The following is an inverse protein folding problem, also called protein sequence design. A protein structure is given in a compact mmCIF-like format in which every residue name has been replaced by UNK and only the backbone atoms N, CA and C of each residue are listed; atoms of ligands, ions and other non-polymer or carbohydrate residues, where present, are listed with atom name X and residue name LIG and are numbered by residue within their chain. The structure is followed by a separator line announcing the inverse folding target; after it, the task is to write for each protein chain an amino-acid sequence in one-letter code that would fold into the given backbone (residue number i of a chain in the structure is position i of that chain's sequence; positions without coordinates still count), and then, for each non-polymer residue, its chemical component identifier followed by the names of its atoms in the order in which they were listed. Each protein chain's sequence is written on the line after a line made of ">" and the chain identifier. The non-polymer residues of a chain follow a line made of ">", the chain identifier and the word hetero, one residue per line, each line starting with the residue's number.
data_IF_070053981791
#
_entry.id   IF_070053981791
#
_cell.length_a   1.000
_cell.length_b   1.000
_cell.length_c   1.000
_cell.angle_alpha   90.00
_cell.angle_beta   90.00
_cell.angle_gamma   90.00
#
_symmetry.space_group_name_H-M   'P 1'
#
loop_
_entity.id
_entity.type
_entity.pdbx_description
1 polymer ?
#
# COMPACT_ATOMS: atom_id res chain seq x y z
N UNK A 1 14.49 -17.98 0.07
CA UNK A 1 16.19 -17.24 0.48
C UNK A 1 16.09 -16.03 0.57
N UNK A 2 16.94 -15.84 1.61
CA UNK A 2 16.65 -14.50 2.41
C UNK A 2 16.93 -13.02 1.87
N UNK A 3 16.27 -12.65 1.15
CA UNK A 3 16.87 -11.19 -0.22
C UNK A 3 17.24 -9.51 0.72
N UNK A 4 17.00 -9.74 1.94
CA UNK A 4 17.46 -9.04 3.01
C UNK A 4 18.54 -9.36 3.41
N UNK A 5 19.88 -8.54 3.19
CA UNK A 5 21.12 -8.75 3.16
C UNK A 5 21.53 -8.42 4.72
N UNK A 6 22.78 -9.07 4.66
CA UNK A 6 23.51 -8.61 6.61
C UNK A 6 23.62 -7.34 6.52
N UNK A 7 24.30 -6.68 5.56
CA UNK A 7 24.59 -5.16 5.73
C UNK A 7 23.19 -4.67 5.92
N UNK A 8 21.87 -4.49 4.83
CA UNK A 8 21.05 -4.11 5.27
C UNK A 8 20.58 -4.23 6.49
N UNK A 9 20.51 -5.00 7.07
CA UNK A 9 20.57 -5.32 8.79
C UNK A 9 21.11 -4.63 9.94
N UNK A 10 22.46 -4.42 9.30
CA UNK A 10 23.47 -3.89 10.42
C UNK A 10 23.36 -2.53 10.38
N UNK A 11 22.68 -1.83 9.07
CA UNK A 11 22.63 -0.38 8.81
C UNK A 11 21.20 0.02 8.97
N UNK A 12 20.13 -0.18 9.14
CA UNK A 12 19.12 -0.39 9.96
C UNK A 12 18.93 -0.41 11.38
N UNK A 13 19.75 -1.26 12.01
CA UNK A 13 20.47 -1.36 13.36
C UNK A 13 21.23 -0.15 13.98
N UNK A 14 22.27 0.34 12.96
CA UNK A 14 23.20 1.39 13.25
C UNK A 14 21.56 2.53 13.08
N UNK A 15 20.88 3.01 12.30
CA UNK A 15 20.16 4.07 12.54
C UNK A 15 19.60 4.21 13.77
N UNK A 16 19.22 3.26 14.35
CA UNK A 16 17.98 2.84 15.63
C UNK A 16 19.15 3.33 16.68
N UNK A 17 20.15 2.88 16.92
CA UNK A 17 21.07 2.95 18.10
C UNK A 17 21.59 4.32 17.92
N UNK A 18 22.50 4.71 17.04
CA UNK A 18 23.26 6.20 16.62
C UNK A 18 22.52 7.27 16.30
N UNK A 19 21.07 7.16 15.05
CA UNK A 19 20.19 8.44 15.01
C UNK A 19 21.21 8.36 13.63
N UNK A 20 20.37 9.66 12.91
CA UNK A 20 21.09 10.34 11.85
C UNK A 20 20.56 11.70 12.02
N UNK A 21 21.21 12.51 10.69
CA UNK A 21 21.04 13.95 10.84
C UNK A 21 20.33 14.45 9.59
N UNK A 22 19.36 15.73 9.86
CA UNK A 22 18.89 16.43 9.60
C UNK A 22 19.39 17.78 9.38
N UNK A 23 19.60 18.28 8.16
CA UNK A 23 20.01 19.62 7.67
C UNK A 23 18.82 20.77 8.26
N UNK A 24 18.56 21.17 9.07
CA UNK A 24 17.41 22.50 9.52
C UNK A 24 18.26 23.81 9.00
N UNK A 25 17.40 24.42 7.95
CA UNK A 25 17.72 25.89 7.84
C UNK A 25 19.59 26.32 7.59
N UNK A 26 20.36 26.27 8.81
CA UNK A 26 21.56 26.80 9.06
C UNK A 26 22.43 25.82 10.04
N UNK A 27 21.80 24.80 10.64
CA UNK A 27 22.44 23.51 11.36
C UNK A 27 21.90 22.02 11.00
N UNK A 28 23.51 21.43 10.89
CA UNK A 28 23.12 19.52 10.87
C UNK A 28 22.65 19.54 12.73
N UNK A 29 21.68 18.72 12.35
CA UNK A 29 21.33 18.01 13.93
C UNK A 29 21.49 16.53 13.81
N UNK A 30 21.43 15.98 14.75
CA UNK A 30 21.48 14.75 15.16
C UNK A 30 20.07 14.77 15.93
N UNK A 31 19.37 13.78 15.12
CA UNK A 31 17.85 13.34 15.60
C UNK A 31 18.01 11.65 15.70
N UNK A 32 17.40 11.27 16.46
CA UNK A 32 17.45 9.29 17.10
C UNK A 32 15.78 9.36 17.58
N UNK A 33 15.40 8.29 16.78
CA UNK A 33 14.33 7.36 17.12
C UNK A 33 14.70 6.32 17.42
N UNK A 34 14.61 5.71 18.50
CA UNK A 34 14.49 4.31 19.17
C UNK A 34 13.40 3.38 18.98
N UNK A 35 13.72 2.26 18.63
CA UNK A 35 12.67 1.32 18.43
C UNK A 35 11.72 1.14 19.11
N UNK A 36 11.48 1.40 19.93
CA UNK A 36 10.97 1.39 20.74
C UNK A 36 9.09 2.24 21.37
N UNK A 37 9.99 3.42 20.27
CA UNK A 37 8.96 4.54 20.25
C UNK A 37 9.01 5.49 21.48
N UNK A 38 8.06 5.19 22.15
CA UNK A 38 7.25 5.99 23.54
C UNK A 38 6.97 5.11 24.42
N UNK A 39 7.43 3.64 23.83
CA UNK A 39 6.77 2.84 25.03
C UNK A 39 8.41 2.25 25.83
N UNK A 40 8.19 1.96 26.60
CA UNK A 40 9.48 0.70 27.12
C UNK A 40 9.92 -0.08 26.55
N UNK A 41 11.43 -0.14 26.38
CA UNK A 41 11.87 -1.51 25.60
C UNK A 41 11.07 -2.71 25.77
N UNK A 42 10.50 -3.27 26.99
CA UNK A 42 9.71 -4.14 27.64
C UNK A 42 8.75 -4.35 27.17
N UNK A 43 7.80 -3.21 27.18
CA UNK A 43 6.50 -2.90 26.94
C UNK A 43 6.39 -3.28 25.11
N UNK A 44 7.21 -2.70 24.61
CA UNK A 44 7.48 -2.67 22.71
C UNK A 44 7.98 -4.42 22.87
N UNK A 45 8.65 -4.84 23.55
CA UNK A 45 8.88 -6.49 22.82
C UNK A 45 7.43 -7.42 23.17
N UNK A 46 7.02 -7.32 24.45
CA UNK A 46 5.51 -8.32 24.54
C UNK A 46 4.70 -7.90 23.23
N UNK A 47 4.73 -6.77 22.87
CA UNK A 47 3.70 -6.75 21.81
C UNK A 47 3.87 -7.75 20.42
N UNK A 48 5.45 -7.79 20.16
CA UNK A 48 5.37 -8.67 19.38
C UNK A 48 5.98 -10.24 19.74
N UNK A 49 6.69 -10.35 20.51
CA UNK A 49 7.11 -11.97 21.37
C UNK A 49 6.33 -12.22 22.41
N UNK A 50 6.12 -13.08 22.50
CA UNK A 50 5.28 -13.90 23.99
C UNK A 50 7.16 -14.19 24.47
N UNK A 51 7.17 -13.38 25.83
CA UNK A 51 8.45 -13.53 26.42
C UNK A 51 8.19 -14.54 27.63
N UNK A 52 7.24 -15.08 27.91
CA UNK A 52 7.31 -16.07 28.89
C UNK A 52 7.22 -17.05 28.55
N UNK A 53 7.31 -17.29 26.98
CA UNK A 53 7.36 -19.07 25.97
C UNK A 53 8.88 -19.05 25.42
N UNK A 54 9.95 -17.67 25.76
CA UNK A 54 11.29 -18.00 25.32
C UNK A 54 11.89 -18.28 26.26
N UNK A 55 13.35 -18.74 26.22
CA UNK A 55 14.29 -19.07 27.18
C UNK A 55 14.93 -17.99 27.67
N UNK A 56 15.35 -18.17 28.75
CA UNK A 56 16.43 -17.33 29.73
C UNK A 56 17.75 -17.97 29.11
N UNK A 57 18.46 -16.22 28.67
CA UNK A 57 19.78 -16.70 28.36
C UNK A 57 20.72 -16.63 30.07
N UNK A 58 20.17 -16.53 30.54
CA UNK A 58 20.23 -16.54 32.17
C UNK A 58 20.44 -17.73 33.14
N UNK A 59 20.90 -18.56 33.05
CA UNK A 59 20.25 -20.39 33.58
C UNK A 59 19.51 -19.67 35.49
N UNK A 60 19.76 -18.49 35.68
CA UNK A 60 19.14 -17.90 37.19
C UNK A 60 17.36 -17.83 36.81
N UNK A 61 17.12 -17.50 35.95
CA UNK A 61 15.94 -17.09 35.13
C UNK A 61 15.00 -18.27 34.40
N UNK A 62 13.68 -18.11 34.70
CA UNK A 62 12.93 -19.40 34.20
C UNK A 62 12.25 -18.96 32.23
N UNK A 63 12.75 -17.49 32.26
CA UNK A 63 12.30 -16.91 30.94
C UNK A 63 12.94 -15.99 30.83
N UNK A 64 12.92 -15.85 29.19
CA UNK A 64 13.19 -14.28 28.99
C UNK A 64 12.64 -13.28 29.75
N UNK A 65 11.00 -13.11 29.91
CA UNK A 65 10.78 -12.11 30.50
C UNK A 65 11.84 -11.26 32.08
N UNK A 66 11.84 -12.68 32.98
CA UNK A 66 12.59 -12.41 33.77
C UNK A 66 14.25 -12.19 33.79
N UNK A 67 14.88 -12.47 32.65
CA UNK A 67 16.10 -12.16 32.39
C UNK A 67 16.36 -10.85 31.87
N UNK A 68 15.52 -10.78 30.76
CA UNK A 68 15.54 -9.41 30.06
C UNK A 68 15.17 -8.34 31.48
N UNK A 69 13.83 -8.25 32.38
CA UNK A 69 13.92 -7.71 33.20
C UNK A 69 14.60 -6.93 34.46
N UNK A 70 15.80 -8.25 34.58
CA UNK A 70 16.87 -8.14 35.83
C UNK A 70 17.57 -7.42 35.01
N UNK A 71 18.20 -7.57 33.31
CA UNK A 71 19.68 -6.76 33.07
C UNK A 71 19.06 -5.42 32.59
N UNK A 72 18.15 -5.19 32.37
CA UNK A 72 17.50 -4.16 31.41
C UNK A 72 17.18 -2.91 32.13
N UNK A 73 16.35 -3.65 33.45
CA UNK A 73 15.09 -2.31 34.80
C UNK A 73 16.30 -2.83 35.99
N UNK A 74 16.26 -3.84 36.46
CA UNK A 74 17.12 -4.25 38.08
C UNK A 74 18.65 -4.01 37.95
N UNK A 75 19.54 -4.58 37.00
CA UNK A 75 20.74 -3.76 36.66
C UNK A 75 21.27 -3.13 36.26
N UNK A 76 20.73 -2.74 34.72
CA UNK A 76 21.23 -2.25 33.88
C UNK A 76 22.46 -2.10 33.64
N UNK A 77 23.04 -3.54 33.15
CA UNK A 77 24.45 -4.22 32.12
C UNK A 77 23.77 -5.02 31.21
N UNK A 78 22.91 -4.33 30.16
CA UNK A 78 22.80 -4.86 28.79
C UNK A 78 23.40 -3.58 28.05
N UNK A 79 24.26 -4.07 27.01
CA UNK A 79 24.94 -3.42 26.11
C UNK A 79 23.42 -2.41 24.86
N UNK A 80 23.77 -0.83 24.50
CA UNK A 80 22.77 -0.56 24.12
C UNK A 80 22.54 -0.98 22.91
N UNK A 81 21.27 -1.60 22.27
CA UNK A 81 20.95 -2.34 20.81
C UNK A 81 21.04 -4.11 21.63
N UNK A 82 21.56 -4.27 22.49
CA UNK A 82 21.02 -6.04 22.62
C UNK A 82 20.26 -6.83 21.68
N UNK A 83 19.04 -5.67 22.20
CA UNK A 83 18.07 -7.05 21.25
C UNK A 83 18.26 -6.85 19.83
N UNK A 84 19.01 -6.57 18.95
CA UNK A 84 19.42 -6.57 17.60
C UNK A 84 20.73 -7.80 17.07
N UNK A 85 21.08 -7.99 18.72
CA UNK A 85 21.88 -9.11 18.61
C UNK A 85 21.52 -10.46 19.39
N UNK A 86 20.38 -10.55 19.90
CA UNK A 86 19.60 -11.33 20.93
C UNK A 86 18.89 -12.71 19.63
N UNK A 87 19.96 -14.12 19.56
CA UNK A 87 18.72 -14.94 18.82
C UNK A 87 17.49 -15.52 18.75
N UNK A 88 16.77 -15.00 20.27
CA UNK A 88 15.63 -15.15 20.45
C UNK A 88 14.36 -14.47 19.92
N UNK A 89 15.51 -13.28 19.27
CA UNK A 89 14.46 -12.17 18.14
C UNK A 89 14.20 -12.64 17.05
N UNK A 90 15.59 -12.94 16.40
CA UNK A 90 16.27 -13.56 15.28
C UNK A 90 16.08 -12.70 14.11
N UNK A 91 16.27 -11.40 14.58
CA UNK A 91 16.16 -10.21 14.29
C UNK A 91 17.61 -10.35 13.00
N UNK A 92 18.51 -10.38 13.39
CA UNK A 92 20.04 -10.33 12.76
C UNK A 92 19.97 -11.90 12.18
N UNK A 93 19.86 -13.22 12.59
CA UNK A 93 20.00 -14.58 11.84
C UNK A 93 18.49 -14.94 11.81
N UNK A 94 17.08 -14.30 11.35
CA UNK A 94 16.35 -15.26 11.36
C UNK A 94 15.42 -14.69 9.86
N UNK A 95 14.52 -15.37 9.44
CA UNK A 95 13.99 -15.01 8.10
C UNK A 95 13.76 -13.50 8.23
N UNK A 96 13.60 -12.76 6.80
CA UNK A 96 13.33 -11.39 6.06
C UNK A 96 11.74 -10.67 6.79
N UNK A 97 10.66 -12.00 7.01
CA UNK A 97 9.64 -12.11 7.26
C UNK A 97 9.59 -11.39 9.21
N UNK A 98 10.48 -11.84 10.17
CA UNK A 98 10.71 -11.56 11.46
C UNK A 98 11.15 -9.90 11.44
N UNK A 99 11.90 -9.78 10.91
CA UNK A 99 12.74 -8.38 10.60
C UNK A 99 11.53 -7.37 10.10
N UNK A 100 10.98 -7.61 8.64
CA UNK A 100 9.84 -6.71 8.59
C UNK A 100 8.88 -6.72 9.30
N UNK A 101 8.30 -7.90 10.13
CA UNK A 101 7.29 -7.24 11.34
C UNK A 101 7.48 -6.82 12.49
N UNK A 102 8.59 -6.92 12.51
CA UNK A 102 9.61 -5.87 13.92
C UNK A 102 9.65 -4.54 13.07
N UNK A 103 9.72 -4.49 12.30
CA UNK A 103 9.84 -2.93 11.68
C UNK A 103 8.53 -2.08 11.58
N UNK A 104 7.38 -3.16 11.14
CA UNK A 104 6.19 -2.13 10.83
C UNK A 104 5.81 -2.12 12.52
N UNK A 105 6.68 -2.89 13.51
CA UNK A 105 5.83 -2.44 14.72
C UNK A 105 6.34 -1.80 15.07
N UNK A 106 7.38 -1.20 15.24
CA UNK A 106 8.13 0.16 15.56
C UNK A 106 7.60 1.06 14.82
N UNK A 107 7.18 1.23 13.71
CA UNK A 107 6.28 2.45 13.29
C UNK A 107 4.90 2.16 13.65
N UNK A 108 4.14 1.38 14.40
CA UNK A 108 2.84 1.47 14.50
C UNK A 108 2.19 2.85 15.53
N UNK A 109 1.46 3.01 15.14
CA UNK A 109 0.75 4.21 15.63
C UNK A 109 0.76 4.19 17.36
N UNK A 110 0.71 3.01 17.91
CA UNK A 110 0.33 3.16 19.57
C UNK A 110 2.45 3.07 19.62
N UNK A 111 3.27 3.01 18.96
CA UNK A 111 4.56 2.73 19.72
C UNK A 111 4.95 4.11 18.88
N UNK A 112 5.17 4.55 17.98
CA UNK A 112 5.71 5.87 17.37
C UNK A 112 4.97 7.32 18.09
N UNK A 113 6.00 7.85 18.58
CA UNK A 113 5.26 9.56 18.81
C UNK A 113 4.88 10.22 17.52
N UNK A 114 3.83 10.69 17.43
CA UNK A 114 3.33 11.42 16.18
C UNK A 114 4.20 13.06 16.11
N UNK A 115 4.57 13.53 17.17
CA UNK A 115 5.46 15.22 17.10
C UNK A 115 7.01 14.56 16.67
N UNK A 116 7.10 13.30 16.77
CA UNK A 116 9.01 12.97 16.93
C UNK A 116 9.35 12.56 14.98
N UNK A 117 10.64 12.38 15.16
CA UNK A 117 11.06 12.33 13.91
C UNK A 117 11.34 10.43 13.33
N UNK A 118 9.64 10.15 13.58
CA UNK A 118 9.80 8.81 13.14
C UNK A 118 9.22 8.82 11.56
N UNK A 119 8.78 9.39 11.04
CA UNK A 119 8.77 9.49 9.31
C UNK A 119 9.93 9.78 8.52
N UNK A 120 11.08 10.45 9.21
CA UNK A 120 12.20 10.19 8.73
C UNK A 120 13.18 9.02 9.21
N UNK A 121 12.92 8.59 10.06
CA UNK A 121 13.40 7.25 10.38
C UNK A 121 12.44 6.20 9.55
N UNK A 122 11.41 6.42 9.06
CA UNK A 122 10.54 5.30 8.06
C UNK A 122 11.12 5.65 6.78
N UNK A 123 11.29 6.61 6.44
CA UNK A 123 12.25 7.00 5.07
C UNK A 123 13.63 6.26 5.05
N UNK A 124 14.02 6.44 5.52
CA UNK A 124 15.47 5.50 6.16
C UNK A 124 15.33 4.43 5.82
N UNK A 125 14.92 3.83 6.14
CA UNK A 125 14.53 2.26 7.00
C UNK A 125 13.92 2.00 5.01
N UNK A 126 13.19 2.50 4.72
CA UNK A 126 12.69 2.10 3.51
C UNK A 126 13.52 2.63 2.37
N UNK A 127 14.46 3.30 2.38
CA UNK A 127 15.76 3.27 1.20
C UNK A 127 16.49 2.42 1.66
N UNK A 128 16.99 1.87 2.52
CA UNK A 128 17.47 0.94 2.84
C UNK A 128 16.94 -0.74 2.18
N UNK A 129 15.59 -1.02 2.91
CA UNK A 129 15.17 -1.99 2.35
C UNK A 129 14.67 -2.13 1.10
N UNK A 130 14.34 -1.40 0.29
CA UNK A 130 14.39 -1.35 -1.28
C UNK A 130 15.53 -1.81 -2.30
N UNK A 131 16.80 -1.35 -1.78
CA UNK A 131 17.98 -2.09 -2.02
C UNK A 131 17.94 -3.82 -1.99
N UNK A 132 17.07 -4.02 -1.59
CA UNK A 132 16.79 -5.68 -1.03
C UNK A 132 15.63 -5.95 -1.67
N UNK A 133 14.94 -5.31 -2.35
CA UNK A 133 13.42 -5.72 -2.84
C UNK A 133 12.85 -5.52 -1.54
N UNK A 134 12.19 -4.79 -0.71
CA UNK A 134 11.36 -4.71 0.33
C UNK A 134 10.82 -3.38 0.62
N UNK A 135 9.48 -2.72 1.13
CA UNK A 135 9.24 -2.07 1.52
C UNK A 135 8.05 -1.53 2.32
N UNK A 136 8.32 -1.26 3.50
CA UNK A 136 7.08 -0.60 4.63
C UNK A 136 6.09 0.37 3.78
N UNK A 137 4.80 -0.07 3.77
CA UNK A 137 3.93 0.76 2.98
C UNK A 137 2.70 1.14 3.70
N UNK A 138 1.97 2.05 3.85
CA UNK A 138 0.78 2.50 4.61
C UNK A 138 -0.50 1.22 4.11
N UNK A 139 -0.34 0.00 4.75
CA UNK A 139 -1.65 -0.96 4.77
C UNK A 139 -2.90 -0.58 5.28
N UNK A 140 -3.20 0.14 6.64
CA UNK A 140 -4.17 0.30 7.13
C UNK A 140 -4.33 1.45 7.82
N UNK A 141 -5.35 1.98 8.57
CA UNK A 141 -5.42 3.34 9.34
C UNK A 141 -6.16 3.29 10.80
N UNK A 142 -5.63 3.35 11.70
CA UNK A 142 -6.43 3.19 13.08
C UNK A 142 -6.30 4.38 13.47
N UNK A 143 -7.71 4.66 13.86
CA UNK A 143 -7.94 6.38 14.31
C UNK A 143 -7.30 7.44 13.09
N UNK A 144 -7.25 7.70 12.53
CA UNK A 144 -7.14 8.01 11.22
C UNK A 144 -5.27 8.11 10.92
N UNK A 145 -4.94 7.96 11.72
CA UNK A 145 -3.14 7.06 11.60
C UNK A 145 -2.42 6.03 10.97
N UNK A 146 -1.98 6.29 9.96
CA UNK A 146 -1.23 4.81 9.09
C UNK A 146 -0.56 4.06 9.73
N UNK A 147 -1.02 2.51 9.93
CA UNK A 147 -0.83 0.95 10.29
C UNK A 147 0.37 0.83 8.87
N UNK A 148 1.46 0.68 9.07
CA UNK A 148 2.27 0.10 7.94
C UNK A 148 2.36 -1.69 8.45
N UNK A 149 2.36 -2.22 6.69
CA UNK A 149 2.75 -3.39 6.57
C UNK A 149 3.71 -3.34 5.80
N UNK A 150 4.49 -4.80 5.35
CA UNK A 150 5.39 -5.30 4.59
C UNK A 150 4.80 -4.97 2.85
N UNK A 151 5.60 -5.05 1.86
CA UNK A 151 5.66 -5.82 0.52
C UNK A 151 6.58 -5.92 -0.62
N UNK A 152 6.77 -6.58 -1.20
CA UNK A 152 7.89 -6.73 -2.27
C UNK A 152 7.96 -5.16 -2.95
N UNK A 153 9.02 -4.98 -2.75
CA UNK A 153 9.82 -3.50 -3.44
C UNK A 153 9.85 -4.17 -5.19
N UNK A 154 8.82 -3.21 -5.86
CA UNK A 154 9.03 -3.62 -7.73
C UNK A 154 9.83 -2.12 -7.92
N UNK A 155 10.76 -2.20 -8.31
CA UNK A 155 11.42 -0.57 -9.15
C UNK A 155 11.03 -0.23 -10.24
N UNK A 156 10.44 -1.51 -11.00
CA UNK A 156 10.36 -1.05 -12.41
C UNK A 156 8.45 -0.52 -12.01
N UNK A 157 7.96 -1.28 -11.23
CA UNK A 157 7.04 -0.48 -10.91
C UNK A 157 6.62 0.98 -10.13
N UNK A 158 7.52 0.78 -8.92
CA UNK A 158 7.47 2.07 -8.84
C UNK A 158 8.16 3.18 -9.29
N UNK A 159 9.43 3.02 -10.57
CA UNK A 159 9.59 4.12 -11.85
C UNK A 159 8.68 3.68 -13.28
N UNK A 160 8.04 2.96 -12.79
CA UNK A 160 6.48 3.07 -14.20
C UNK A 160 5.28 3.38 -13.40
N UNK A 161 5.41 5.01 -13.06
CA UNK A 161 4.33 5.76 -12.70
C UNK A 161 3.94 6.42 -14.36
N UNK A 162 2.60 5.45 -14.76
CA UNK A 162 2.18 5.63 -15.90
C UNK A 162 1.14 7.06 -15.32
N UNK A 163 0.40 8.40 -15.63
CA UNK A 163 0.06 9.32 -15.49
C UNK A 163 -1.19 9.05 -15.46
N UNK A 164 -2.50 9.09 -15.16
CA UNK A 164 -3.99 8.98 -15.09
C UNK A 164 -4.28 9.09 -16.58
N UNK A 165 -4.17 10.03 -17.31
CA UNK A 165 -4.48 10.61 -18.89
C UNK A 165 -3.79 9.02 -19.47
N UNK A 166 -2.77 9.16 -19.37
CA UNK A 166 -2.03 8.04 -20.33
C UNK A 166 -2.32 6.58 -19.55
N UNK A 167 -2.47 5.81 -18.58
CA UNK A 167 -2.94 5.24 -17.61
C UNK A 167 -4.50 4.62 -18.25
N UNK A 168 -5.20 5.76 -18.39
CA UNK A 168 -6.73 5.46 -19.23
C UNK A 168 -6.44 5.69 -20.47
N UNK A 169 -6.01 6.09 -21.52
CA UNK A 169 -5.99 6.75 -22.67
C UNK A 169 -6.65 5.93 -23.85
N UNK A 170 -7.12 4.74 -23.94
CA UNK A 170 -8.37 4.10 -24.39
C UNK A 170 -9.23 4.71 -24.27
N UNK A 171 -9.68 4.48 -22.79
CA UNK A 171 -11.29 5.21 -22.33
C UNK A 171 -11.51 5.89 -22.71
N UNK A 172 -10.32 7.10 -22.26
CA UNK A 172 -10.57 8.14 -22.28
C UNK A 172 -10.90 8.82 -24.62
N UNK A 173 -10.22 8.12 -25.18
CA UNK A 173 -10.24 8.20 -26.61
C UNK A 173 -11.92 7.60 -26.98
N UNK A 174 -11.97 6.85 -26.30
CA UNK A 174 -13.35 6.03 -26.84
C UNK A 174 -14.48 6.47 -25.77
N UNK A 175 -14.66 7.63 -24.96
CA UNK A 175 -15.48 8.30 -24.65
C UNK A 175 -15.80 7.19 -23.48
N UNK A 176 -15.76 6.63 -23.05
CA UNK A 176 -15.79 5.62 -21.99
C UNK A 176 -15.69 6.18 -20.24
N UNK A 177 -14.69 7.16 -20.46
CA UNK A 177 -14.78 7.75 -19.20
C UNK A 177 -15.01 9.42 -19.12
N UNK A 178 -16.08 9.98 -18.40
CA UNK A 178 -16.37 11.08 -18.31
C UNK A 178 -15.91 11.87 -17.06
N UNK A 179 -15.41 12.60 -16.82
CA UNK A 179 -14.37 13.42 -15.95
C UNK A 179 -15.22 15.11 -16.43
N UNK A 180 -15.52 15.60 -15.34
CA UNK A 180 -15.96 17.16 -15.57
C UNK A 180 -15.11 18.09 -14.19
N UNK A 181 -14.56 19.05 -14.16
CA UNK A 181 -13.95 19.97 -13.18
C UNK A 181 -14.09 21.33 -13.76
N UNK A 182 -15.11 21.60 -12.96
CA UNK A 182 -15.50 23.24 -13.21
C UNK A 182 -14.41 23.97 -12.85
N UNK A 183 -14.33 25.19 -13.25
CA UNK A 183 -13.95 26.14 -12.74
C UNK A 183 -13.51 26.39 -11.76
N UNK A 184 -14.90 26.41 -10.59
CA UNK A 184 -14.82 26.57 -9.16
C UNK A 184 -13.27 25.46 -8.93
N UNK A 185 -13.31 24.18 -9.02
CA UNK A 185 -12.93 23.16 -8.61
C UNK A 185 -11.41 23.23 -9.29
N UNK A 186 -11.05 23.63 -10.44
CA UNK A 186 -9.74 24.12 -11.06
C UNK A 186 -9.42 24.93 -9.68
N UNK A 187 -9.66 25.84 -10.20
CA UNK A 187 -9.38 27.42 -8.75
C UNK A 187 -9.13 26.83 -7.43
N UNK A 188 -9.45 25.45 -7.01
CA UNK A 188 -9.55 25.20 -5.72
C UNK A 188 -8.46 24.23 -5.89
N UNK A 189 -8.20 23.79 -6.75
CA UNK A 189 -6.90 22.76 -7.22
C UNK A 189 -5.76 23.04 -7.42
N UNK A 190 -6.01 24.01 -7.74
CA UNK A 190 -4.83 24.95 -7.93
C UNK A 190 -4.41 26.26 -7.12
N UNK A 191 -5.10 26.23 -6.03
CA UNK A 191 -4.71 26.69 -4.81
C UNK A 191 -4.46 25.54 -3.86
N UNK A 192 -4.46 24.46 -3.94
CA UNK A 192 -3.43 23.54 -3.06
C UNK A 192 -2.17 22.88 -3.86
N UNK A 193 -2.08 22.85 -5.12
CA UNK A 193 -0.69 22.78 -5.94
C UNK A 193 0.34 24.26 -5.50
N UNK A 194 -0.33 25.19 -5.17
CA UNK A 194 0.11 26.30 -5.36
C UNK A 194 1.09 26.81 -4.10
N UNK A 195 0.00 25.63 -2.98
CA UNK A 195 0.75 25.53 -1.42
C UNK A 195 0.95 25.27 -1.25
N UNK A 196 1.62 23.51 -1.72
CA UNK A 196 2.15 22.68 -1.90
C UNK A 196 3.81 22.87 -2.80
N UNK A 197 3.82 23.70 -3.07
CA UNK A 197 4.92 24.28 -4.19
C UNK A 197 6.33 24.34 -3.53
N UNK A 198 7.28 23.59 -3.29
CA UNK A 198 8.74 24.29 -3.09
C UNK A 198 9.43 24.73 -3.84
N UNK A 199 10.37 25.40 -3.10
CA UNK A 199 11.51 25.58 -4.11
C UNK A 199 12.64 24.80 -3.49
N UNK A 200 13.52 23.76 -4.44
CA UNK A 200 14.58 23.05 -4.34
C UNK A 200 16.17 23.94 -5.01
N UNK A 201 17.02 23.14 -4.47
CA UNK A 201 18.26 24.22 -5.45
C UNK A 201 19.27 22.79 -5.78
N UNK A 202 18.88 22.79 -7.07
CA UNK A 202 19.65 22.12 -8.08
C UNK A 202 20.77 22.70 -8.61
N UNK A 203 21.87 21.88 -8.35
CA UNK A 203 23.40 22.23 -9.21
C UNK A 203 23.63 20.94 -10.50
N UNK A 204 23.71 21.78 -11.76
CA UNK A 204 24.14 21.43 -12.74
C UNK A 204 25.32 20.81 -13.11
N UNK A 205 25.72 20.04 -14.12
CA UNK A 205 26.79 19.15 -14.35
C UNK A 205 27.99 20.37 -14.43
N UNK A 206 27.76 21.32 -14.51
CA UNK A 206 29.10 22.31 -14.56
C UNK A 206 29.04 23.34 -12.82
N UNK A 207 28.17 22.53 -11.90
CA UNK A 207 28.59 23.30 -10.95
C UNK A 207 27.66 24.60 -9.79
N UNK A 208 26.81 25.22 -11.45
CA UNK A 208 25.65 26.03 -11.11
C UNK A 208 24.60 25.86 -10.46
N UNK A 209 24.37 26.55 -9.36
CA UNK A 209 23.23 26.23 -8.87
C UNK A 209 22.25 27.21 -8.88
N UNK A 210 20.91 26.66 -9.48
CA UNK A 210 19.63 26.96 -9.81
C UNK A 210 18.66 26.57 -8.83
N UNK A 211 18.00 27.63 -8.51
CA UNK A 211 15.98 27.40 -7.97
C UNK A 211 15.00 26.95 -9.06
N UNK A 212 14.69 25.86 -8.33
CA UNK A 212 13.55 25.05 -8.89
C UNK A 212 12.21 25.25 -8.21
N UNK A 213 11.26 25.22 -8.75
CA UNK A 213 9.92 24.79 -8.34
C UNK A 213 9.35 23.21 -8.43
N UNK A 214 8.97 22.68 -7.36
CA UNK A 214 8.25 21.67 -7.09
C UNK A 214 6.89 21.49 -8.30
N UNK A 215 6.83 22.78 -9.32
CA UNK A 215 5.87 23.01 -10.84
C UNK A 215 6.91 22.43 -11.80
N UNK A 216 8.17 22.91 -11.98
CA UNK A 216 8.67 22.68 -12.98
C UNK A 216 9.52 21.01 -12.93
N UNK A 217 9.84 20.82 -11.85
CA UNK A 217 9.65 19.45 -12.04
C UNK A 217 8.92 18.21 -12.28
N UNK A 218 7.54 18.56 -11.94
CA UNK A 218 6.54 18.40 -11.84
C UNK A 218 6.05 18.46 -13.98
N UNK A 219 6.53 19.16 -14.39
CA UNK A 219 6.27 19.25 -15.64
C UNK A 219 7.39 18.82 -16.39
N UNK A 220 8.97 18.54 -16.05
CA UNK A 220 9.75 17.79 -16.26
C UNK A 220 9.17 16.40 -16.50
N UNK A 221 8.57 15.92 -15.57
CA UNK A 221 8.15 14.21 -15.41
C UNK A 221 6.91 14.45 -16.06
N UNK A 222 6.09 15.30 -15.94
CA UNK A 222 5.14 15.11 -17.25
C UNK A 222 5.45 14.74 -18.93
N UNK A 223 6.69 15.60 -19.21
CA UNK A 223 7.14 15.71 -20.49
C UNK A 223 7.97 14.58 -20.52
N UNK A 224 8.45 13.28 -20.02
CA UNK A 224 8.59 12.08 -20.45
C UNK A 224 7.59 11.45 -21.11
N UNK A 225 6.31 11.86 -21.02
CA UNK A 225 4.46 11.03 -21.36
C UNK A 225 4.36 11.85 -22.76
N UNK A 226 4.45 13.03 -22.43
CA UNK A 226 3.26 13.97 -23.42
C UNK A 226 3.99 15.42 -23.18
N UNK A 227 4.04 16.44 -24.47
CA UNK A 227 4.25 17.92 -23.87
C UNK A 227 3.31 18.47 -23.22
N UNK A 228 3.79 18.81 -22.35
CA UNK A 228 2.47 19.60 -21.64
C UNK A 228 1.67 20.72 -22.73
N UNK A 229 0.62 20.89 -22.72
CA UNK A 229 0.15 22.19 -23.15
C UNK A 229 -1.34 21.91 -23.02
N UNK A 230 -1.66 23.69 -22.86
CA UNK A 230 -2.93 24.02 -22.79
C UNK A 230 -4.08 24.89 -23.76
N UNK A 231 -4.99 25.02 -23.62
CA UNK A 231 -5.50 26.17 -24.55
C UNK A 231 -5.27 27.32 -24.12
N UNK A 232 -4.78 28.37 -25.06
CA UNK A 232 -4.81 30.03 -25.03
C UNK A 232 -6.16 30.68 -25.04
N UNK A 233 -5.90 31.70 -24.71
CA UNK A 233 -7.09 32.83 -25.02
C UNK A 233 -7.89 32.36 -26.55
N UNK A 234 -6.94 32.04 -27.75
CA UNK A 234 -7.46 32.29 -28.78
C UNK A 234 -8.60 31.03 -29.21
N UNK A 235 -8.23 29.88 -28.00
CA UNK A 235 -8.71 28.18 -28.34
C UNK A 235 -7.46 27.67 -28.61
N UNK A 236 -5.79 28.15 -29.41
CA UNK A 236 -5.39 27.18 -29.74
C UNK A 236 -4.60 26.18 -28.63
N UNK A 237 -4.10 25.03 -29.40
CA UNK A 237 -3.62 24.09 -27.88
C UNK A 237 -2.31 24.21 -28.12
N UNK A 238 -1.91 24.90 -27.23
CA UNK A 238 0.43 25.18 -26.79
C UNK A 238 0.80 25.04 -26.03
N UNK A 239 2.06 24.89 -26.26
CA UNK A 239 2.55 24.51 -25.18
C UNK A 239 2.68 25.58 -23.86
N UNK A 240 3.10 24.68 -22.60
CA UNK A 240 2.84 25.35 -21.66
C UNK A 240 3.78 25.00 -20.75
N UNK A 241 4.67 25.97 -19.94
CA UNK A 241 5.03 26.00 -18.83
C UNK A 241 4.81 26.33 -17.46
N UNK A 242 3.29 26.76 -17.40
CA UNK A 242 2.44 27.69 -16.39
C UNK A 242 1.91 26.95 -15.68
N UNK A 243 1.98 26.25 -14.33
CA UNK A 243 0.84 25.23 -13.44
C UNK A 243 -0.48 26.13 -13.75
N UNK A 244 -0.55 27.02 -13.18
CA UNK A 244 -1.96 27.36 -13.45
C UNK A 244 -2.92 27.56 -14.74
N UNK A 245 -2.55 27.89 -15.67
CA UNK A 245 -2.91 28.02 -17.17
C UNK A 245 -3.06 26.53 -17.39
N UNK A 246 -1.79 25.30 -16.97
CA UNK A 246 -2.67 24.14 -17.05
C UNK A 246 -3.61 23.29 -16.56
N UNK A 247 -3.75 24.10 -15.12
CA UNK A 247 -5.04 23.59 -14.65
C UNK A 247 -6.16 24.03 -15.01
N UNK A 248 -5.92 25.34 -15.00
CA UNK A 248 -7.20 26.10 -15.59
C UNK A 248 -8.24 26.25 -17.48
N UNK A 249 -7.17 25.85 -17.75
CA UNK A 249 -7.39 25.39 -19.40
C UNK A 249 -6.75 24.36 -20.47
N UNK A 250 -7.00 23.01 -19.06
CA UNK A 250 -6.63 22.11 -20.17
C UNK A 250 -7.35 20.84 -20.15
N UNK A 251 -7.59 19.55 -20.59
CA UNK A 251 -8.27 18.27 -20.24
C UNK A 251 -8.47 18.17 -18.72
N UNK A 252 -9.72 17.99 -18.09
CA UNK A 252 -9.39 17.68 -16.61
C UNK A 252 -8.52 16.55 -16.23
N UNK A 253 -8.20 15.13 -17.10
CA UNK A 253 -7.70 14.09 -17.52
C UNK A 253 -5.85 14.30 -16.98
N UNK A 254 -5.86 16.29 -17.63
CA UNK A 254 -3.98 16.28 -17.44
C UNK A 254 -4.18 17.01 -16.26
N UNK A 255 -5.77 17.64 -16.04
CA UNK A 255 -5.38 18.05 -14.79
C UNK A 255 -4.96 16.57 -13.28
N UNK A 256 -5.76 15.76 -13.29
CA UNK A 256 -5.79 14.66 -12.30
C UNK A 256 -4.22 13.92 -12.99
N UNK A 257 -3.05 13.98 -14.13
CA UNK A 257 -1.96 13.73 -14.08
C UNK A 257 -0.83 14.86 -13.21
N UNK A 258 -0.90 16.09 -13.22
CA UNK A 258 -0.50 17.02 -12.16
C UNK A 258 -0.46 16.65 -10.88
N UNK A 259 -2.24 16.47 -10.28
CA UNK A 259 -2.19 16.21 -8.65
C UNK A 259 -1.34 14.37 -8.35
N UNK A 260 -1.59 13.80 -9.77
CA UNK A 260 -0.58 12.47 -9.06
C UNK A 260 0.75 12.72 -8.83
N UNK A 261 1.89 14.05 -9.90
CA UNK A 261 2.86 13.56 -10.31
C UNK A 261 2.80 14.90 -8.86
N UNK A 262 2.28 15.72 -8.12
CA UNK A 262 2.36 16.85 -7.31
C UNK A 262 2.93 16.09 -5.83
N UNK A 263 1.44 14.58 -5.74
CA UNK A 263 1.96 14.00 -4.95
C UNK A 263 3.17 12.96 -4.47
N UNK A 264 3.86 12.92 -5.70
CA UNK A 264 4.98 12.48 -6.05
C UNK A 264 6.03 13.13 -5.21
N UNK A 265 6.42 14.54 -5.05
CA UNK A 265 6.78 15.59 -3.96
C UNK A 265 6.66 15.75 -2.89
N UNK A 266 4.87 15.48 -2.41
CA UNK A 266 4.72 15.45 -1.05
C UNK A 266 4.09 14.68 -0.60
N UNK A 267 4.72 13.71 0.01
CA UNK A 267 4.15 12.13 0.10
C UNK A 267 4.18 12.00 1.62
N UNK A 268 3.61 13.19 2.29
CA UNK A 268 3.89 13.35 3.77
C UNK A 268 1.99 13.16 4.04
N UNK A 269 0.97 12.87 3.27
CA UNK A 269 -0.05 12.60 3.21
C UNK A 269 -0.82 13.78 3.58
N UNK A 270 -0.81 14.60 3.37
CA UNK A 270 -1.52 16.18 3.86
C UNK A 270 -2.04 16.82 2.37
N UNK A 271 -1.16 16.44 1.61
CA UNK A 271 -1.56 17.04 0.07
C UNK A 271 -2.98 16.29 -0.50
N UNK A 272 -2.62 14.94 -0.78
CA UNK A 272 -4.07 13.79 -0.81
C UNK A 272 -5.11 14.33 0.27
N UNK A 273 -5.01 14.62 1.18
CA UNK A 273 -6.02 14.50 1.97
C UNK A 273 -6.75 16.29 1.77
N UNK A 274 -6.04 17.06 1.09
CA UNK A 274 -7.03 18.26 1.07
C UNK A 274 -7.32 17.83 -0.53
N UNK A 275 -6.56 17.45 -1.34
CA UNK A 275 -7.04 16.98 -2.81
C UNK A 275 -8.37 16.26 -2.44
N UNK A 276 -8.52 15.12 -1.93
CA UNK A 276 -9.38 14.16 -1.29
C UNK A 276 -10.96 15.17 -0.60
N UNK A 277 -10.25 16.23 0.36
CA UNK A 277 -11.29 17.28 0.39
C UNK A 277 -12.49 17.75 -0.16
N UNK A 278 -11.40 18.06 -1.40
CA UNK A 278 -12.14 19.01 -2.76
C UNK A 278 -12.86 18.19 -3.41
N UNK A 279 -11.77 16.94 -3.99
CA UNK A 279 -13.26 15.97 -3.82
C UNK A 279 -14.67 15.38 -3.66
N UNK A 280 -14.29 15.13 -2.52
CA UNK A 280 -15.65 15.21 -1.73
C UNK A 280 -16.94 16.26 -1.12
N UNK A 281 -16.28 17.15 -1.24
CA UNK A 281 -17.42 18.71 -0.74
C UNK A 281 -17.52 18.66 -2.62
N UNK A 282 -17.02 18.35 -3.57
CA UNK A 282 -17.53 18.97 -4.40
C UNK A 282 -18.55 16.84 -5.86
N UNK A 283 -18.56 16.46 -4.92
CA UNK A 283 -19.18 15.02 -5.72
C UNK A 283 -17.90 14.56 -7.02
N UNK A 284 -16.89 14.56 -6.98
CA UNK A 284 -15.75 13.74 -7.41
C UNK A 284 -15.71 12.38 -7.32
N UNK A 285 -15.90 11.42 -8.14
CA UNK A 285 -16.20 10.07 -7.67
C UNK A 285 -14.44 9.35 -7.90
N UNK A 286 -13.17 10.12 -7.45
CA UNK A 286 -12.39 10.10 -7.69
C UNK A 286 -11.29 10.32 -6.06
N UNK A 287 -10.79 9.91 -5.66
CA UNK A 287 -9.74 9.86 -4.62
C UNK A 287 -8.68 9.47 -5.11
N UNK A 288 -7.30 10.37 -4.13
CA UNK A 288 -5.59 10.34 -4.20
C UNK A 288 -5.58 9.14 -3.39
N UNK A 289 -5.04 7.98 -3.42
CA UNK A 289 -4.54 6.97 -3.16
C UNK A 289 -3.21 6.28 -3.35
N UNK A 290 -2.45 6.47 -2.41
CA UNK A 290 -0.59 5.86 -2.64
C UNK A 290 -0.40 6.44 -4.15
N UNK A 291 -0.20 7.61 -4.20
CA UNK A 291 0.14 8.76 -5.40
C UNK A 291 -0.97 8.31 -6.84
N UNK A 292 -2.30 7.52 -6.79
CA UNK A 292 -2.77 7.64 -8.21
C UNK A 292 -4.41 7.96 -7.70
N UNK A 293 -5.06 8.21 -8.65
CA UNK A 293 -6.40 8.82 -8.61
C UNK A 293 -6.77 7.82 -9.07
N UNK A 294 -7.83 7.00 -7.85
CA UNK A 294 -8.49 5.72 -8.13
C UNK A 294 -9.84 6.00 -8.06
N UNK A 295 -11.01 5.67 -9.05
CA UNK A 295 -12.57 6.04 -8.92
C UNK A 295 -12.96 5.23 -7.70
N UNK A 296 -13.51 5.99 -7.14
CA UNK A 296 -14.60 5.58 -5.81
C UNK A 296 -15.77 4.39 -6.16
N UNK A 297 -16.27 4.35 -7.50
CA UNK A 297 -17.43 3.79 -7.65
C UNK A 297 -17.11 2.48 -7.81
N UNK A 298 -16.10 2.30 -8.32
CA UNK A 298 -15.31 0.54 -8.76
C UNK A 298 -15.24 -0.21 -7.03
N UNK A 299 -15.42 -1.52 -7.78
CA UNK A 299 -15.82 -2.30 -6.66
C UNK A 299 -14.41 -3.01 -6.25
N UNK A 300 -13.45 -1.99 -5.22
CA UNK A 300 -12.44 -2.12 -5.04
C UNK A 300 -12.53 -3.05 -3.52
N UNK A 301 -11.71 -3.65 -3.11
CA UNK A 301 -11.57 -4.72 -1.77
C UNK A 301 -10.89 -3.38 -1.05
N UNK A 302 -11.43 -3.34 -0.04
CA UNK A 302 -10.98 -2.03 1.04
C UNK A 302 -10.15 -2.63 1.62
N UNK A 303 -9.13 -2.05 2.06
CA UNK A 303 -7.77 -2.47 2.85
C UNK A 303 -8.47 -3.05 4.11
N UNK A 304 -8.91 -2.84 4.77
CA UNK A 304 -9.80 -3.22 5.93
C UNK A 304 -10.15 -4.75 5.68
N UNK A 305 -10.45 -4.98 4.45
CA UNK A 305 -11.01 -6.42 3.97
C UNK A 305 -9.58 -7.09 3.26
N UNK A 306 -8.84 -6.79 3.11
CA UNK A 306 -7.38 -6.99 3.12
C UNK A 306 -6.34 -7.79 4.25
N UNK A 307 -7.08 -7.14 5.00
CA UNK A 307 -6.24 -6.90 6.50
C UNK A 307 -6.88 -8.43 7.26
N UNK A 308 -8.38 -8.66 6.63
CA UNK A 308 -8.99 -9.74 7.17
C UNK A 308 -8.72 -11.20 6.67
N UNK A 309 -7.75 -11.23 5.72
CA UNK A 309 -6.94 -12.21 4.88
C UNK A 309 -6.07 -12.74 6.16
N UNK A 310 -5.64 -13.74 6.95
CA UNK A 310 -4.80 -14.55 7.97
C UNK A 310 -3.93 -15.41 6.67
N UNK A 311 -4.72 -15.98 5.81
CA UNK A 311 -3.87 -17.56 4.98
C UNK A 311 -3.30 -16.21 3.18
N UNK A 312 -2.28 -16.52 3.88
CA UNK A 312 -0.77 -15.63 3.08
C UNK A 312 -0.98 -16.16 1.21
N UNK A 313 -1.25 -17.05 1.03
CA UNK A 313 -1.22 -16.79 -0.48
C UNK A 313 -2.81 -16.78 -0.84
N UNK A 314 -4.27 -16.52 -0.07
CA UNK A 314 -5.14 -15.98 -0.74
C UNK A 314 -5.05 -14.87 -1.12
N UNK A 315 -4.05 -13.81 0.30
CA UNK A 315 -4.36 -12.50 0.52
C UNK A 315 -3.11 -12.60 -0.74
N UNK A 316 -1.89 -13.03 -1.21
CA UNK A 316 -1.40 -12.73 -2.23
C UNK A 316 -2.20 -12.73 -3.57
N UNK A 317 -3.05 -13.84 -3.77
CA UNK A 317 -3.68 -13.95 -5.14
C UNK A 317 -4.47 -12.95 -5.47
N UNK A 318 -5.49 -12.35 -4.27
CA UNK A 318 -6.56 -11.14 -4.22
C UNK A 318 -5.14 -9.85 -4.25
N UNK A 319 -4.72 -9.91 -4.19
CA UNK A 319 -3.75 -8.47 -3.97
C UNK A 319 -3.22 -8.28 -5.63
N UNK A 320 -3.03 -9.63 -6.55
CA UNK A 320 -2.26 -9.53 -7.55
C UNK A 320 -3.50 -9.02 -8.64
N UNK A 321 -4.60 -9.30 -7.98
CA UNK A 321 -5.92 -9.68 -8.88
C UNK A 321 -6.37 -8.50 -8.91
N UNK A 322 -6.32 -7.69 -7.64
CA UNK A 322 -6.80 -6.03 -7.67
C UNK A 322 -5.73 -5.40 -8.43
N UNK A 323 -4.06 -5.46 -8.15
CA UNK A 323 -3.37 -5.12 -8.86
C UNK A 323 -3.60 -5.05 -10.30
N UNK A 324 -3.18 -6.55 -11.04
CA UNK A 324 -3.76 -6.43 -12.84
C UNK A 324 -5.11 -6.06 -13.15
N UNK A 325 -5.82 -5.77 -12.28
CA UNK A 325 -7.62 -5.10 -12.81
C UNK A 325 -7.15 -3.34 -12.59
N UNK A 326 -6.36 -2.99 -11.76
CA UNK A 326 -5.91 -1.68 -11.74
C UNK A 326 -4.93 -1.19 -13.08
N UNK A 327 -3.68 -2.26 -13.45
CA UNK A 327 -3.59 -2.06 -14.73
C UNK A 327 -3.77 -2.60 -16.25
N UNK A 328 -5.00 -2.36 -15.78
CA UNK A 328 -5.86 -2.82 -17.06
C UNK A 328 -5.58 -4.11 -17.83
N UNK A 329 -4.83 -4.56 -17.18
CA UNK A 329 -4.41 -6.23 -17.61
C UNK A 329 -5.66 -7.22 -16.99
N UNK A 330 -6.63 -7.06 -17.79
CA UNK A 330 -8.19 -7.75 -17.42
C UNK A 330 -8.46 -9.11 -17.29
N UNK A 331 -7.54 -9.95 -18.08
CA UNK A 331 -7.52 -11.05 -18.37
C UNK A 331 -6.49 -12.21 -17.25
N UNK A 332 -5.55 -11.68 -17.09
CA UNK A 332 -4.38 -12.36 -15.61
C UNK A 332 -5.07 -11.67 -14.40
N UNK A 333 -6.11 -10.68 -13.96
CA UNK A 333 -6.80 -9.88 -12.85
C UNK A 333 -7.63 -11.03 -12.77
N UNK A 334 -8.52 -11.65 -14.08
CA UNK A 334 -9.39 -12.16 -13.31
C UNK A 334 -8.93 -13.47 -13.30
N UNK A 335 -7.86 -14.18 -13.88
CA UNK A 335 -7.04 -15.79 -13.77
C UNK A 335 -7.04 -15.62 -11.86
N UNK A 336 -6.16 -14.55 -11.82
CA UNK A 336 -5.11 -14.45 -10.60
C UNK A 336 -6.76 -14.38 -9.34
N UNK A 337 -7.80 -13.94 -9.76
CA UNK A 337 -9.13 -14.11 -8.35
C UNK A 337 -9.88 -15.11 -8.92
N UNK A 338 -9.63 -15.72 -10.22
CA UNK A 338 -10.25 -17.52 -9.57
C UNK A 338 -9.54 -17.88 -9.28
N UNK A 339 -7.93 -18.26 -9.20
CA UNK A 339 -7.34 -18.93 -8.46
C UNK A 339 -7.63 -18.47 -6.80
N UNK A 340 -7.50 -17.30 -6.35
CA UNK A 340 -7.78 -16.73 -4.89
C UNK A 340 -9.18 -17.52 -4.94
N UNK A 341 -10.61 -17.55 -5.76
CA UNK A 341 -11.96 -18.28 -5.39
C UNK A 341 -11.67 -19.96 -4.99
N UNK A 342 -10.49 -20.11 -6.13
CA UNK A 342 -10.29 -22.09 -5.27
C UNK A 342 -9.16 -21.77 -4.43
N UNK A 343 -8.65 -21.15 -4.10
CA UNK A 343 -8.13 -21.20 -2.50
C UNK A 343 -8.87 -20.85 -1.52
N UNK A 344 -9.61 -20.12 -1.78
CA UNK A 344 -10.62 -19.59 -0.60
C UNK A 344 -11.25 -20.90 -0.57
N UNK A 345 -11.81 -21.70 -1.38
CA UNK A 345 -12.57 -23.07 -1.12
C UNK A 345 -11.93 -24.00 -0.39
N UNK A 346 -10.63 -24.08 -0.25
CA UNK A 346 -9.73 -24.79 0.32
C UNK A 346 -9.24 -24.36 1.61
N UNK A 347 -9.52 -23.23 2.64
CA UNK A 347 -9.09 -22.53 3.26
C UNK A 347 -8.86 -23.02 4.81
N UNK A 348 -10.36 -24.36 4.84
CA UNK A 348 -9.66 -25.14 6.10
C UNK A 348 -9.53 -26.40 5.44
N UNK A 349 -8.36 -26.67 4.96
CA UNK A 349 -7.72 -27.80 4.56
C UNK A 349 -6.36 -27.99 5.46
N UNK A 350 -5.86 -28.63 6.02
CA UNK A 350 -6.60 -30.68 5.82
C UNK A 350 -7.55 -30.87 6.26
N UNK A 351 -7.95 -30.41 7.44
CA UNK A 351 -9.06 -30.57 8.42
C UNK A 351 -10.33 -30.73 7.60
N UNK A 352 -11.01 -29.89 6.54
CA UNK A 352 -11.96 -30.12 5.75
C UNK A 352 -11.43 -30.41 4.38
N UNK A 353 -11.95 -31.22 3.61
CA UNK A 353 -12.11 -31.23 2.15
C UNK A 353 -12.81 -30.51 1.64
N UNK A 354 -12.41 -29.87 0.12
CA UNK A 354 -12.98 -28.87 -0.57
C UNK A 354 -14.36 -28.06 -0.52
N UNK A 355 -15.52 -29.15 -0.55
CA UNK A 355 -16.60 -29.85 -0.44
C UNK A 355 -17.14 -29.03 0.79
N UNK A 356 -16.70 -29.17 2.04
CA UNK A 356 -17.18 -28.97 3.38
C UNK A 356 -16.90 -27.89 3.81
N UNK A 357 -15.11 -27.53 3.27
CA UNK A 357 -14.58 -26.26 3.67
C UNK A 357 -15.56 -24.97 2.85
N UNK A 358 -15.73 -25.42 1.68
CA UNK A 358 -16.98 -24.06 0.96
C UNK A 358 -18.26 -24.51 1.71
N UNK A 359 -18.63 -25.22 2.25
CA UNK A 359 -20.03 -25.48 3.27
C UNK A 359 -19.74 -24.32 4.42
N UNK A 360 -18.58 -25.07 5.22
CA UNK A 360 -18.30 -24.02 5.94
C UNK A 360 -18.68 -22.96 6.29
N UNK A 361 -17.49 -22.03 5.31
CA UNK A 361 -17.79 -21.19 4.66
C UNK A 361 -19.23 -20.52 4.40
N UNK A 362 -19.67 -20.82 3.44
CA UNK A 362 -21.12 -20.27 3.02
C UNK A 362 -21.75 -20.67 4.63
N UNK A 363 -22.04 -21.18 5.73
CA UNK A 363 -22.77 -21.55 6.17
C UNK A 363 -22.54 -20.20 7.39
N UNK A 364 -21.32 -19.66 7.62
CA UNK A 364 -20.83 -18.68 8.55
C UNK A 364 -21.55 -17.49 7.70
N UNK A 365 -20.93 -17.21 6.33
CA UNK A 365 -20.90 -15.95 5.78
C UNK A 365 -22.88 -16.23 5.70
N UNK A 366 -23.86 -17.00 5.50
CA UNK A 366 -25.34 -16.74 6.16
C UNK A 366 -25.47 -16.37 7.03
N UNK A 367 -24.99 -16.91 8.14
CA UNK A 367 -25.43 -16.82 9.76
C UNK A 367 -26.39 -17.59 10.15
N UNK A 368 -26.72 -19.29 9.52
CA UNK A 368 -27.12 -20.62 9.19
C UNK A 368 -28.29 -19.69 9.13
N UNK A 369 -28.81 -18.48 8.07
CA UNK A 369 -30.32 -17.98 7.49
C UNK A 369 -30.56 -18.53 6.30
N UNK A 370 -31.11 -19.36 6.13
CA UNK A 370 -31.58 -19.95 4.80
C UNK A 370 -32.00 -19.32 3.15
N UNK A 371 -32.55 -18.30 3.51
CA UNK A 371 -32.62 -17.66 2.11
C UNK A 371 -31.14 -17.06 1.54
N UNK A 372 -30.21 -16.04 2.67
CA UNK A 372 -29.02 -16.14 2.54
C UNK A 372 -28.20 -17.32 2.14
N UNK A 373 -27.95 -18.52 2.78
CA UNK A 373 -27.49 -19.59 2.42
C UNK A 373 -27.64 -20.34 0.88
N UNK A 374 -29.05 -20.23 0.62
CA UNK A 374 -29.59 -20.45 -0.85
C UNK A 374 -29.06 -19.46 -1.68
N UNK A 375 -28.70 -18.27 -1.84
CA UNK A 375 -28.20 -17.48 -2.47
C UNK A 375 -26.63 -17.62 -2.81
N UNK A 376 -25.77 -17.79 -1.64
CA UNK A 376 -24.54 -17.85 -1.67
C UNK A 376 -24.02 -19.63 -1.94
N UNK A 377 -24.70 -20.38 -1.65
CA UNK A 377 -24.66 -21.37 -2.59
C UNK A 377 -24.99 -21.61 -4.09
N UNK A 378 -26.06 -20.98 -4.44
CA UNK A 378 -26.10 -20.74 -6.21
C UNK A 378 -24.75 -19.89 -6.59
N UNK A 379 -24.58 -18.90 -6.18
CA UNK A 379 -23.03 -18.06 -6.28
C UNK A 379 -21.73 -19.18 -6.41
N UNK A 380 -21.65 -19.85 -5.00
CA UNK A 380 -20.41 -20.78 -5.37
C UNK A 380 -20.31 -21.75 -6.76
N UNK A 381 -21.73 -22.50 -6.51
CA UNK A 381 -21.52 -22.67 -8.05
C UNK A 381 -21.36 -22.19 -9.20
N UNK A 382 -22.04 -21.15 -9.49
CA UNK A 382 -22.58 -20.41 -10.52
C UNK A 382 -21.08 -19.73 -10.91
N UNK A 383 -20.15 -19.45 -9.82
CA UNK A 383 -18.80 -19.00 -10.20
C UNK A 383 -17.69 -20.52 -10.38
N UNK A 384 -17.87 -21.44 -9.77
CA UNK A 384 -17.37 -22.58 -10.25
C UNK A 384 -17.42 -23.44 -11.46
N UNK A 385 -18.94 -23.20 -11.85
CA UNK A 385 -19.35 -23.87 -13.05
C UNK A 385 -18.52 -22.36 -14.80
N UNK A 386 -18.69 -21.24 -14.16
CA UNK A 386 -17.71 -19.91 -14.89
C UNK A 386 -16.05 -20.71 -15.12
N UNK A 387 -15.68 -20.91 -13.74
CA UNK A 387 -14.04 -20.93 -13.96
C UNK A 387 -13.71 -22.10 -14.48
N UNK A 388 -15.18 -23.53 -15.33
CA UNK A 388 -14.86 -24.52 -15.21
C UNK A 388 -15.17 -24.61 -17.02
N UNK A 389 -16.18 -23.76 -17.30
CA UNK A 389 -16.51 -23.77 -18.93
C UNK A 389 -15.49 -22.65 -19.60
N UNK A 390 -15.17 -21.74 -19.17
CA UNK A 390 -14.21 -20.75 -19.64
C UNK A 390 -12.82 -20.25 -19.76
N UNK A 391 -12.18 -20.13 -20.80
CA UNK A 391 -10.36 -20.10 -20.29
C UNK A 391 -10.28 -19.15 -19.52
N UNK A 392 -10.31 -19.11 -18.38
CA UNK A 392 -10.04 -18.08 -17.38
C UNK A 392 -8.70 -18.74 -17.22
N UNK A 393 -8.72 -20.21 -16.44
CA UNK A 393 -7.76 -20.88 -15.60
C UNK A 393 -6.78 -22.06 -16.14
N UNK A 394 -7.59 -22.59 -16.89
CA UNK A 394 -7.19 -23.58 -18.28
C UNK A 394 -7.15 -23.59 -19.71
N UNK A 395 -5.93 -23.52 -20.16
CA UNK A 395 -6.23 -23.03 -21.69
C UNK A 395 -6.32 -24.45 -23.09
N UNK A 396 -7.03 -25.18 -22.28
CA UNK A 396 -7.75 -26.34 -22.72
C UNK A 396 -8.29 -26.01 -24.03
N UNK A 397 -8.37 -26.40 -25.48
CA UNK A 397 -9.27 -26.46 -26.32
C UNK A 397 -10.99 -26.59 -26.32
N UNK A 398 -11.51 -27.11 -24.92
CA UNK A 398 -12.25 -27.37 -25.15
C UNK A 398 -13.35 -26.34 -24.05
N UNK A 399 -12.60 -25.30 -23.40
CA UNK A 399 -13.32 -24.43 -22.80
C UNK A 399 -13.79 -23.16 -23.78
N UNK A 400 -14.53 -22.20 -23.67
CA UNK A 400 -14.79 -21.39 -24.12
C UNK A 400 -13.98 -20.08 -24.16
N UNK A 401 -13.74 -19.55 -24.83
CA UNK A 401 -12.62 -18.20 -25.48
C UNK A 401 -13.86 -16.47 -24.99
N UNK A 402 -13.06 -15.74 -24.33
CA UNK A 402 -13.08 -14.89 -23.87
C UNK A 402 -13.21 -13.70 -24.87
N UNK A 403 -13.68 -13.46 -25.84
CA UNK A 403 -13.31 -12.14 -26.65
C UNK A 403 -13.51 -10.82 -26.91
N UNK A 404 -14.51 -11.14 -25.59
CA UNK A 404 -14.68 -9.64 -25.29
C UNK A 404 -14.26 -9.05 -23.95
N UNK A 405 -13.42 -7.98 -23.96
CA UNK A 405 -12.82 -7.39 -22.86
C UNK A 405 -13.29 -6.88 -21.34
N UNK A 406 -14.58 -6.63 -22.12
CA UNK A 406 -16.28 -6.22 -21.36
C UNK A 406 -16.14 -7.70 -20.05
N UNK A 407 -16.33 -8.55 -20.92
CA UNK A 407 -16.47 -10.10 -20.02
C UNK A 407 -15.95 -10.02 -18.90
N UNK A 408 -14.39 -9.82 -18.90
CA UNK A 408 -13.75 -9.44 -18.04
C UNK A 408 -14.09 -8.69 -16.92
N UNK A 409 -14.19 -7.48 -16.72
CA UNK A 409 -14.91 -6.84 -16.24
C UNK A 409 -16.12 -7.65 -15.36
N UNK A 410 -16.93 -8.19 -15.93
CA UNK A 410 -18.38 -8.64 -15.62
C UNK A 410 -17.70 -9.62 -14.59
N UNK A 411 -17.23 -10.90 -14.78
CA UNK A 411 -16.50 -12.09 -14.35
C UNK A 411 -15.60 -11.70 -12.97
N UNK A 412 -14.42 -10.35 -13.73
CA UNK A 412 -13.67 -9.63 -12.49
C UNK A 412 -14.68 -9.11 -10.75
N UNK A 413 -15.42 -8.36 -11.70
CA UNK A 413 -16.51 -7.96 -10.21
C UNK A 413 -17.84 -8.81 -9.63
N UNK A 414 -17.99 -9.80 -10.69
CA UNK A 414 -18.91 -11.03 -9.94
C UNK A 414 -17.78 -11.50 -8.71
N UNK A 415 -16.74 -12.18 -8.93
CA UNK A 415 -16.12 -12.87 -8.28
C UNK A 415 -15.53 -12.36 -7.29
N UNK A 416 -15.05 -10.72 -7.35
CA UNK A 416 -14.44 -9.97 -6.73
C UNK A 416 -15.71 -10.13 -5.61
N UNK A 417 -17.09 -9.57 -5.78
CA UNK A 417 -18.13 -9.23 -4.38
C UNK A 417 -17.92 -10.44 -3.79
N UNK A 418 -17.89 -11.84 -4.16
CA UNK A 418 -18.08 -13.11 -3.63
C UNK A 418 -16.84 -12.95 -1.93
N UNK A 419 -15.57 -13.00 -2.87
CA UNK A 419 -14.80 -12.92 -2.35
C UNK A 419 -14.50 -12.11 -1.49
N UNK A 420 -14.59 -11.09 -1.57
CA UNK A 420 -14.55 -9.97 -0.91
C UNK A 420 -15.42 -9.69 0.47
N UNK A 421 -16.50 -10.47 0.50
CA UNK A 421 -17.55 -10.87 1.36
C UNK A 421 -17.17 -11.94 2.13
N UNK A 422 -16.83 -13.06 1.62
CA UNK A 422 -16.44 -14.11 2.37
C UNK A 422 -15.36 -13.69 3.28
N UNK A 423 -14.06 -13.66 2.67
CA UNK A 423 -13.05 -13.17 3.57
C UNK A 423 -13.43 -12.78 4.97
N UNK A 424 -14.17 -11.65 5.21
CA UNK A 424 -14.73 -11.15 6.29
C UNK A 424 -15.35 -12.43 7.45
N UNK A 425 -15.61 -13.47 6.72
CA UNK A 425 -16.46 -14.70 7.65
C UNK A 425 -15.33 -15.36 7.67
N UNK A 426 -14.04 -15.48 7.49
CA UNK A 426 -12.82 -16.71 7.90
C UNK A 426 -12.45 -16.33 8.93
N UNK A 427 -12.06 -17.51 9.89
CA UNK A 427 -11.59 -17.45 11.11
C UNK A 427 -10.94 -15.86 11.64
N UNK A 428 -11.48 -15.22 12.61
CA UNK A 428 -10.94 -13.77 13.15
C UNK A 428 -11.01 -12.59 12.40
N UNK A 429 -11.83 -12.63 11.47
CA UNK A 429 -11.94 -11.64 10.59
C UNK A 429 -13.11 -10.18 11.23
N UNK A 430 -12.40 -10.24 12.47
CA UNK A 430 -12.78 -8.95 13.00
C UNK A 430 -14.25 -9.04 13.84
N UNK A 431 -14.96 -10.11 14.58
CA UNK A 431 -15.63 -9.72 15.47
C UNK A 431 -17.75 -9.70 14.43
N UNK A 432 -18.43 -10.50 13.36
CA UNK A 432 -19.46 -10.52 13.42
C UNK A 432 -20.66 -10.39 14.31
N UNK A 433 -20.72 -8.69 15.01
CA UNK A 433 -21.79 -8.47 15.84
C UNK A 433 -21.78 -6.79 15.20
#
# INVERSE_FOLDING_TARGET
>A
MKQITEITRRDIFDLFLYGTEIDEFFETKKIKYPFYGRLSEMDFLKRIYDLNSLPSNDSRFENAEGDIWQHTINNDDYEAGWVFEDDRFQLQNGEDEVLLTFLCAVFHPAVRSESGYWKEFLDEVNGLLRNDGYELYPESKISGRDVYGWRKYDPEQAAMFIPFSQRYAAEIKDRKLSLSLSMKIRSQLYKVLEKYTTTYRETSETGWQSDILTSEYVFRDISQFYQPKCYNENGDYVATGDMQQFIMKNSPFCVFDAIEFYEKYNSNGEFAMQINSIFKLNSITYKLENGKLINTLDVSISSTTMSGISETGLKELVLEAVRYYSENNKEIAVEKLWDAFERLKTYYSPQLNKAKSAEKIIEDMSASEPHYKAIYEQEFRTLTNIGNSFRIRHHETTKIDIGDSRQYDYFYKRCLALVSVAVLYLEGGSQAR
#
